data_IF_050981693485
#
_entry.id   IF_050981693485
#
_cell.length_a   1.000
_cell.length_b   1.000
_cell.length_c   1.000
_cell.angle_alpha   90.00
_cell.angle_beta   90.00
_cell.angle_gamma   90.00
#
_symmetry.space_group_name_H-M   'P 1'
#
loop_
_entity.id
_entity.type
_entity.pdbx_description
1 polymer ?
#
# COMPACT_ATOMS: atom_id res chain seq x y z
N UNK A 1 21.42 12.07 -7.78
CA UNK A 1 20.38 12.31 -9.52
C UNK A 1 19.07 11.10 -9.91
N UNK A 2 19.53 10.13 -8.27
CA UNK A 2 18.15 9.05 -8.24
C UNK A 2 16.83 9.74 -8.19
N UNK A 3 16.71 10.47 -7.32
CA UNK A 3 15.29 11.07 -7.20
C UNK A 3 14.52 11.96 -8.06
N UNK A 4 15.59 12.38 -9.28
CA UNK A 4 14.58 13.13 -10.36
C UNK A 4 13.67 12.43 -10.95
N UNK A 5 14.24 11.29 -11.30
CA UNK A 5 13.74 9.91 -12.29
C UNK A 5 12.28 9.75 -11.81
N UNK A 6 12.21 9.35 -10.06
CA UNK A 6 11.44 8.77 -8.95
C UNK A 6 9.71 9.57 -9.15
N UNK A 7 9.91 11.06 -9.13
CA UNK A 7 9.18 11.88 -9.31
C UNK A 7 8.52 12.17 -10.29
N UNK A 8 9.04 11.87 -11.47
CA UNK A 8 8.72 11.96 -13.20
C UNK A 8 7.74 10.59 -13.38
N UNK A 9 8.02 9.61 -13.16
CA UNK A 9 7.61 8.19 -13.05
C UNK A 9 5.90 8.59 -12.19
N UNK A 10 5.68 8.88 -11.06
CA UNK A 10 4.97 9.20 -9.78
C UNK A 10 3.69 10.22 -10.56
N UNK A 11 4.34 11.00 -11.55
CA UNK A 11 3.60 12.02 -12.29
C UNK A 11 3.00 11.28 -13.53
N UNK A 12 3.38 10.99 -14.18
CA UNK A 12 2.70 9.95 -15.30
C UNK A 12 1.85 9.06 -14.79
N UNK A 13 1.91 8.20 -14.05
CA UNK A 13 1.13 7.77 -13.22
C UNK A 13 -0.40 8.51 -12.92
N UNK A 14 -1.74 8.01 -13.78
CA UNK A 14 -2.41 8.55 -13.14
C UNK A 14 -3.12 7.76 -11.60
N UNK A 15 -2.82 8.75 -10.83
CA UNK A 15 -3.44 8.57 -9.25
C UNK A 15 -5.67 8.20 -9.54
N UNK A 16 -5.35 6.54 -8.75
CA UNK A 16 -6.38 6.03 -8.87
C UNK A 16 -7.74 6.90 -7.55
N UNK A 17 -8.68 7.00 -8.18
CA UNK A 17 -9.55 7.04 -7.02
C UNK A 17 -9.92 6.70 -6.44
N UNK A 18 -10.17 6.36 -4.77
CA UNK A 18 -10.51 5.42 -3.61
C UNK A 18 -11.51 4.97 -3.61
N UNK A 19 -12.35 5.03 -4.40
CA UNK A 19 -13.14 4.20 -4.92
C UNK A 19 -12.90 2.87 -5.51
N UNK A 20 -11.76 3.41 -6.89
CA UNK A 20 -11.45 2.39 -7.75
C UNK A 20 -10.00 1.24 -6.98
N UNK A 21 -9.38 2.02 -5.30
CA UNK A 21 -8.45 1.50 -4.69
C UNK A 21 -9.83 0.13 -4.27
N UNK A 22 -10.39 0.89 -4.01
CA UNK A 22 -11.56 -0.34 -3.00
C UNK A 22 -12.05 -1.41 -4.33
N UNK A 23 -12.67 -1.35 -4.97
CA UNK A 23 -12.98 -2.51 -6.19
C UNK A 23 -11.65 -3.34 -6.60
N UNK A 24 -10.65 -2.84 -6.68
CA UNK A 24 -9.24 -3.36 -6.63
C UNK A 24 -9.28 -4.32 -5.56
N UNK A 25 -9.35 -3.96 -4.15
CA UNK A 25 -9.61 -4.70 -2.85
C UNK A 25 -10.24 -5.48 -2.97
N UNK A 26 -11.58 -5.13 -3.61
CA UNK A 26 -12.19 -6.66 -3.70
C UNK A 26 -12.18 -7.60 -4.64
N UNK A 27 -11.27 -7.30 -5.57
CA UNK A 27 -11.12 -8.31 -6.50
C UNK A 27 -10.17 -9.10 -6.16
N UNK A 28 -9.08 -8.62 -5.73
CA UNK A 28 -7.98 -9.41 -4.92
C UNK A 28 -8.41 -10.83 -3.39
N UNK A 29 -9.40 -9.63 -2.99
CA UNK A 29 -10.57 -10.77 -2.02
C UNK A 29 -10.91 -12.14 -2.81
N UNK A 30 -11.67 -11.47 -3.54
CA UNK A 30 -12.40 -12.87 -4.33
C UNK A 30 -11.52 -13.66 -5.00
N UNK A 31 -10.14 -13.95 -5.51
CA UNK A 31 -9.31 -13.93 -5.84
C UNK A 31 -8.70 -15.06 -4.83
N UNK A 32 -8.82 -14.89 -3.75
CA UNK A 32 -8.25 -15.60 -2.61
C UNK A 32 -6.99 -15.26 -2.22
N UNK A 33 -6.35 -14.06 -2.89
CA UNK A 33 -5.38 -13.54 -2.37
C UNK A 33 -5.03 -12.27 -1.30
N UNK A 34 -5.72 -11.65 -1.06
CA UNK A 34 -6.21 -11.30 0.44
C UNK A 34 -7.39 -11.24 0.80
N UNK A 35 -7.18 -11.30 2.28
CA UNK A 35 -8.51 -11.37 3.46
C UNK A 35 -8.87 -9.73 3.43
N UNK A 36 -10.37 -9.18 3.36
CA UNK A 36 -10.36 -7.74 3.38
C UNK A 36 -12.19 -7.91 4.47
N UNK A 37 -11.61 -7.48 5.46
CA UNK A 37 -12.79 -7.53 6.28
C UNK A 37 -12.94 -6.17 6.55
N UNK A 38 -14.73 -5.59 6.21
CA UNK A 38 -14.99 -4.41 6.80
C UNK A 38 -15.22 -3.89 8.42
N UNK A 39 -14.21 -3.15 9.09
CA UNK A 39 -14.67 -3.04 10.50
C UNK A 39 -15.24 -1.80 11.20
N UNK A 40 -15.88 -1.48 11.79
CA UNK A 40 -16.02 -0.08 12.45
C UNK A 40 -15.50 0.26 13.63
N UNK A 41 -15.15 1.21 13.33
CA UNK A 41 -14.51 1.98 14.61
C UNK A 41 -14.89 3.02 15.37
N UNK A 42 -16.10 2.96 15.66
CA UNK A 42 -17.27 3.64 15.82
C UNK A 42 -17.51 4.81 15.20
N UNK A 43 -17.33 6.29 15.89
CA UNK A 43 -17.82 7.38 15.25
C UNK A 43 -16.38 7.70 14.71
N UNK A 44 -15.37 7.01 14.54
CA UNK A 44 -14.42 7.47 13.51
C UNK A 44 -14.73 6.42 12.03
N UNK A 45 -15.63 6.06 12.06
CA UNK A 45 -16.05 5.54 10.45
C UNK A 45 -15.78 3.71 10.51
N UNK A 46 -15.43 3.40 9.28
CA UNK A 46 -15.74 2.37 8.98
C UNK A 46 -14.37 1.78 8.42
N UNK A 47 -13.23 0.48 8.51
CA UNK A 47 -12.03 0.59 7.80
C UNK A 47 -12.37 -0.72 6.55
N UNK A 48 -11.38 -0.96 6.16
CA UNK A 48 -10.95 -2.68 5.77
C UNK A 48 -9.83 -2.87 6.16
N UNK A 49 -9.63 -3.87 6.84
CA UNK A 49 -9.05 -4.21 7.51
C UNK A 49 -8.24 -5.87 6.54
N UNK A 50 -6.97 -5.80 5.72
CA UNK A 50 -6.48 -6.05 4.99
C UNK A 50 -4.98 -6.67 5.37
N UNK A 51 -5.27 -8.93 5.11
CA UNK A 51 -4.66 -9.08 5.16
C UNK A 51 -4.03 -9.73 4.31
N UNK A 52 -2.87 -10.59 3.79
CA UNK A 52 -2.20 -11.17 2.71
C UNK A 52 -2.03 -12.94 3.25
N UNK A 53 -3.32 -13.77 2.22
CA UNK A 53 -3.47 -14.91 2.31
C UNK A 53 -2.68 -15.42 1.68
N UNK A 54 -1.81 -15.65 1.19
CA UNK A 54 -0.48 -16.34 0.67
C UNK A 54 0.70 -16.11 1.52
N UNK A 55 1.79 -16.72 0.75
CA UNK A 55 2.96 -16.72 1.44
C UNK A 55 3.83 -15.24 1.00
N UNK A 56 4.28 -14.59 1.62
CA UNK A 56 4.97 -13.60 1.45
C UNK A 56 6.15 -13.34 0.64
N UNK A 57 6.60 -14.52 0.52
CA UNK A 57 8.26 -14.97 -0.27
C UNK A 57 8.17 -15.53 -1.92
N UNK A 58 6.23 -15.81 -1.53
CA UNK A 58 5.77 -16.21 -3.43
C UNK A 58 5.51 -14.99 -3.79
N UNK A 59 4.42 -14.33 -3.18
CA UNK A 59 4.61 -12.76 -3.43
C UNK A 59 5.48 -11.64 -4.22
N UNK A 60 6.70 -11.81 -3.59
CA UNK A 60 7.79 -11.51 -3.42
C UNK A 60 8.65 -11.80 -5.00
N UNK A 61 8.56 -12.95 -5.10
CA UNK A 61 8.78 -13.51 -6.51
C UNK A 61 8.44 -13.40 -7.24
N UNK A 62 6.99 -13.95 -7.22
CA UNK A 62 5.78 -13.30 -8.57
C UNK A 62 6.13 -11.80 -9.14
N UNK A 63 6.65 -10.53 -7.93
CA UNK A 63 6.34 -9.10 -8.80
C UNK A 63 8.38 -9.15 -8.83
N UNK A 64 8.98 -9.54 -8.44
CA UNK A 64 10.12 -9.55 -8.66
C UNK A 64 10.25 -9.59 -10.45
N UNK A 65 9.67 -10.37 -10.64
CA UNK A 65 10.03 -11.18 -12.32
C UNK A 65 9.52 -9.56 -13.07
N UNK A 66 8.28 -8.60 -12.23
CA UNK A 66 7.88 -7.67 -13.44
C UNK A 66 9.03 -6.09 -13.17
N UNK A 67 9.74 -6.06 -15.06
CA UNK A 67 10.61 -5.41 -15.21
C UNK A 67 10.37 -4.14 -14.51
N UNK A 68 8.75 -3.03 -14.22
CA UNK A 68 8.77 -1.96 -14.13
C UNK A 68 8.81 -2.19 -12.27
N UNK A 69 8.25 -3.45 -11.54
CA UNK A 69 8.74 -3.95 -10.24
C UNK A 69 10.19 -3.22 -9.93
N UNK A 70 10.86 -3.95 -10.65
CA UNK A 70 12.18 -4.08 -10.24
C UNK A 70 12.86 -2.52 -10.46
N UNK A 71 12.41 -1.51 -11.53
CA UNK A 71 12.77 -0.81 -12.12
C UNK A 71 12.75 0.45 -11.17
N UNK A 72 11.53 0.22 -10.63
CA UNK A 72 11.01 1.89 -9.34
C UNK A 72 11.19 0.91 -7.90
N UNK A 73 12.10 0.07 -8.12
CA UNK A 73 12.15 -0.48 -6.49
C UNK A 73 10.77 -0.77 -5.86
N UNK A 74 10.26 -1.32 -5.97
CA UNK A 74 8.68 -1.06 -5.29
C UNK A 74 8.52 -2.16 -4.36
N UNK A 75 9.24 -3.26 -4.33
CA UNK A 75 9.30 -3.96 -3.00
C UNK A 75 9.77 -3.44 -2.27
N UNK A 76 10.94 -2.81 -2.05
CA UNK A 76 11.60 -2.53 -0.96
C UNK A 76 10.98 -0.87 -0.55
N UNK A 77 10.04 -0.38 -1.14
CA UNK A 77 9.35 0.97 -0.67
C UNK A 77 8.32 0.54 0.24
N UNK A 78 9.02 1.19 1.77
CA UNK A 78 8.38 1.61 2.98
C UNK A 78 7.99 2.68 2.48
N UNK A 79 6.31 3.36 3.38
CA UNK A 79 5.89 4.95 3.23
C UNK A 79 6.47 5.60 4.62
N UNK A 80 6.89 6.78 3.85
CA UNK A 80 7.45 8.11 4.86
C UNK A 80 6.71 7.38 6.47
N UNK A 81 5.09 7.27 6.64
CA UNK A 81 4.36 7.04 7.38
C UNK A 81 4.62 5.57 8.57
N UNK A 82 5.58 4.51 8.16
CA UNK A 82 6.02 3.61 8.68
C UNK A 82 7.90 4.19 8.92
N UNK A 83 8.39 4.81 8.23
CA UNK A 83 9.47 4.73 8.36
C UNK A 83 9.97 5.77 9.60
N UNK A 84 9.19 6.03 10.85
CA UNK A 84 9.47 7.09 11.90
C UNK A 84 8.91 6.33 12.87
N UNK A 85 9.81 7.22 14.48
CA UNK A 85 9.05 5.91 15.56
C UNK A 85 8.04 7.28 16.09
N UNK A 86 7.75 8.12 15.32
CA UNK A 86 6.80 9.12 15.51
C UNK A 86 6.57 10.14 13.81
N UNK A 87 5.28 10.08 13.37
CA UNK A 87 4.69 10.69 12.36
C UNK A 87 4.22 11.85 12.53
N UNK A 88 4.36 13.08 12.47
CA UNK A 88 3.48 14.33 12.62
C UNK A 88 3.00 14.81 11.16
N UNK A 89 1.69 14.21 10.22
CA UNK A 89 0.80 14.41 9.16
C UNK A 89 -0.09 15.82 9.57
N UNK A 90 -0.35 16.81 9.18
CA UNK A 90 -1.57 18.06 9.66
C UNK A 90 -1.62 18.04 11.11
N UNK A 91 -0.37 18.05 12.10
CA UNK A 91 -0.72 18.64 13.35
C UNK A 91 -1.59 16.66 14.37
N UNK A 92 -1.28 16.36 13.09
CA UNK A 92 -1.67 14.68 14.32
C UNK A 92 -0.19 13.74 14.44
N UNK A 93 -0.15 13.53 15.46
CA UNK A 93 1.23 12.57 15.63
C UNK A 93 0.40 11.23 16.32
N UNK A 94 0.71 10.46 15.28
CA UNK A 94 0.38 8.90 14.61
C UNK A 94 1.74 8.10 15.10
N UNK A 95 1.70 7.59 16.42
CA UNK A 95 2.55 6.71 16.93
C UNK A 95 2.39 5.48 16.15
N UNK A 96 3.71 4.99 16.24
CA UNK A 96 4.05 3.80 15.80
C UNK A 96 3.08 2.44 16.39
N UNK A 97 2.12 1.80 15.89
CA UNK A 97 1.45 0.73 16.31
C UNK A 97 2.48 -0.31 16.15
N UNK A 98 2.60 -0.97 18.13
CA UNK A 98 3.18 -1.90 18.14
C UNK A 98 3.22 -3.12 17.19
#
# INVERSE_FOLDING_TARGET
>A
MCYRYELEFYKALKQLTHRRISDYINELALSGLITANTRSMGHYGRTKIINLDIESELVERVLSQIKKIQEYKLLNYKPILLQTDKVKVKNIVFKKLI
#
